data_IF_049814497098
#
_entry.id   IF_049814497098
#
_cell.length_a   1.000
_cell.length_b   1.000
_cell.length_c   1.000
_cell.angle_alpha   90.00
_cell.angle_beta   90.00
_cell.angle_gamma   90.00
#
_symmetry.space_group_name_H-M   'P 1'
#
loop_
_entity.id
_entity.type
_entity.pdbx_description
1 polymer ?
#
# COMPACT_ATOMS: atom_id res chain seq x y z
N UNK A 1 -5.32 -51.06 29.15
CA UNK A 1 -4.42 -49.95 29.65
C UNK A 1 -4.43 -49.62 28.29
N UNK A 2 -3.96 -50.71 26.77
CA UNK A 2 -3.27 -49.84 26.16
C UNK A 2 -4.65 -48.85 24.68
N UNK A 3 -5.97 -49.32 25.11
CA UNK A 3 -6.68 -48.67 24.39
C UNK A 3 -7.25 -47.34 24.16
N UNK A 4 -6.82 -46.70 25.96
CA UNK A 4 -7.23 -45.06 26.41
C UNK A 4 -6.19 -44.03 25.98
N UNK A 5 -5.40 -44.82 25.25
CA UNK A 5 -4.00 -44.07 25.39
C UNK A 5 -3.97 -44.13 23.85
N UNK A 6 -4.41 -44.79 22.80
CA UNK A 6 -5.10 -44.68 21.15
C UNK A 6 -5.59 -43.46 21.32
N UNK A 7 -7.19 -43.56 22.09
CA UNK A 7 -8.20 -42.92 21.95
C UNK A 7 -7.87 -41.25 22.51
N UNK A 8 -6.72 -41.19 23.34
CA UNK A 8 -6.37 -39.60 23.72
C UNK A 8 -5.33 -38.94 22.57
N UNK A 9 -4.20 -39.76 22.28
CA UNK A 9 -3.65 -39.22 20.83
C UNK A 9 -4.63 -39.10 19.59
N UNK A 10 -5.69 -39.85 19.40
CA UNK A 10 -6.62 -39.54 18.29
C UNK A 10 -7.24 -38.23 18.51
N UNK A 11 -7.64 -37.79 19.81
CA UNK A 11 -8.35 -36.77 20.10
C UNK A 11 -8.10 -35.45 20.02
N UNK A 12 -6.04 -35.63 20.39
CA UNK A 12 -5.30 -34.87 20.38
C UNK A 12 -4.94 -34.16 19.20
N UNK A 13 -4.72 -34.97 18.34
CA UNK A 13 -4.81 -34.96 17.11
C UNK A 13 -5.87 -34.08 15.88
N UNK A 14 -6.90 -34.76 16.00
CA UNK A 14 -8.48 -33.59 16.08
C UNK A 14 -8.23 -32.34 16.34
N UNK A 15 -8.13 -32.02 17.80
CA UNK A 15 -7.84 -30.91 18.35
C UNK A 15 -6.60 -30.08 17.51
N UNK A 16 -5.70 -30.41 17.19
CA UNK A 16 -5.04 -29.84 17.18
C UNK A 16 -5.00 -29.21 15.72
N UNK A 17 -5.57 -29.85 14.47
CA UNK A 17 -6.12 -29.68 13.10
C UNK A 17 -7.26 -28.71 13.32
N UNK A 18 -8.16 -28.78 14.35
CA UNK A 18 -9.08 -27.41 14.40
C UNK A 18 -8.87 -26.17 15.10
N UNK A 19 -7.83 -26.56 15.91
CA UNK A 19 -7.00 -25.10 16.38
C UNK A 19 -6.01 -24.33 15.00
N UNK A 20 -5.23 -25.28 14.24
CA UNK A 20 -4.65 -24.81 12.89
C UNK A 20 -5.49 -23.88 12.43
N UNK A 21 -7.34 -24.53 11.81
CA UNK A 21 -7.91 -23.75 11.12
C UNK A 21 -8.72 -22.59 11.68
N UNK A 22 -8.56 -22.33 13.16
CA UNK A 22 -8.85 -21.11 13.59
C UNK A 22 -8.05 -19.76 13.58
N UNK A 23 -6.88 -20.75 13.65
CA UNK A 23 -5.79 -19.51 13.47
C UNK A 23 -5.64 -18.62 12.41
N UNK A 24 -6.14 -17.69 12.30
CA UNK A 24 -6.13 -16.37 11.37
C UNK A 24 -4.55 -16.39 10.82
N UNK A 25 -4.63 -15.77 9.74
CA UNK A 25 -3.17 -14.85 9.43
C UNK A 25 -2.68 -14.03 10.52
N UNK A 26 -0.76 -14.48 10.42
CA UNK A 26 -0.13 -13.90 11.31
C UNK A 26 -0.60 -11.86 11.54
N UNK A 27 -0.48 -11.16 12.65
CA UNK A 27 -0.55 -10.16 12.41
C UNK A 27 0.02 -9.47 10.93
N UNK A 28 1.79 -9.88 11.41
CA UNK A 28 2.61 -9.40 10.59
C UNK A 28 2.56 -9.51 8.84
N UNK A 29 1.56 -10.73 8.41
CA UNK A 29 0.91 -11.39 7.34
C UNK A 29 0.09 -9.95 6.64
N UNK A 30 -1.07 -9.51 7.34
CA UNK A 30 -2.17 -8.99 7.23
C UNK A 30 -1.28 -7.42 6.97
N UNK A 31 -0.12 -6.98 7.99
CA UNK A 31 0.44 -5.67 7.57
C UNK A 31 1.16 -5.74 6.30
N UNK A 32 1.91 -6.75 5.68
CA UNK A 32 2.52 -7.12 4.84
C UNK A 32 1.92 -6.72 3.36
N UNK A 33 0.61 -7.30 3.07
CA UNK A 33 -0.72 -7.43 2.39
C UNK A 33 -0.99 -5.87 2.14
N UNK A 34 -1.45 -5.16 3.12
CA UNK A 34 -1.66 -3.62 3.42
C UNK A 34 -0.75 -2.86 2.11
N UNK A 35 0.85 -3.30 2.85
CA UNK A 35 2.11 -2.37 2.69
C UNK A 35 1.87 -2.66 0.58
N UNK A 36 1.67 -3.79 0.58
CA UNK A 36 2.02 -3.76 -0.97
C UNK A 36 0.87 -3.50 -2.14
N UNK A 37 0.01 -3.24 -1.18
CA UNK A 37 -1.75 -2.51 -1.83
C UNK A 37 -1.85 -1.38 -1.68
N UNK A 38 -1.18 -0.53 -0.57
CA UNK A 38 -0.72 1.11 -0.73
C UNK A 38 0.45 1.40 -1.91
N UNK A 39 1.59 -0.17 -1.84
CA UNK A 39 2.67 0.25 -3.40
C UNK A 39 1.67 -0.06 -4.64
N UNK A 40 0.91 -0.77 -4.41
CA UNK A 40 -0.02 -1.15 -5.96
C UNK A 40 -1.01 0.26 -6.15
N UNK A 41 -1.54 0.76 -5.45
CA UNK A 41 -2.57 2.30 -5.27
C UNK A 41 -1.23 3.33 -5.75
N UNK A 42 -0.07 3.81 -5.12
CA UNK A 42 -0.11 4.36 -5.53
C UNK A 42 1.04 4.67 -6.99
N UNK A 43 1.57 3.62 -7.84
CA UNK A 43 1.58 3.16 -8.72
C UNK A 43 0.58 3.65 -9.87
N UNK A 44 -0.60 3.39 -9.33
CA UNK A 44 -1.76 3.82 -10.28
C UNK A 44 -2.14 5.49 -10.74
N UNK A 45 -1.62 6.05 -10.21
CA UNK A 45 -2.24 7.49 -10.19
C UNK A 45 -1.99 8.35 -11.27
N UNK A 46 -2.58 7.91 -12.37
CA UNK A 46 -3.35 8.75 -13.32
C UNK A 46 -4.49 8.93 -13.13
N UNK A 47 -4.76 9.68 -12.11
CA UNK A 47 -6.22 10.44 -12.29
C UNK A 47 -6.85 11.65 -12.78
N UNK A 48 -7.85 11.70 -12.54
CA UNK A 48 -8.50 13.24 -13.13
C UNK A 48 -7.75 14.32 -12.51
N UNK A 49 -7.41 14.54 -11.29
CA UNK A 49 -6.54 15.42 -10.98
C UNK A 49 -4.81 15.53 -10.95
N UNK A 50 -4.52 15.04 -12.29
CA UNK A 50 -3.55 15.31 -12.65
C UNK A 50 -2.73 17.19 -12.83
N UNK A 51 -2.06 17.22 -12.15
CA UNK A 51 -1.07 18.47 -12.59
C UNK A 51 -0.72 18.75 -13.99
N UNK A 52 -1.24 19.26 -14.73
CA UNK A 52 -0.36 19.33 -16.35
C UNK A 52 0.99 19.94 -16.06
N UNK A 53 1.87 20.15 -17.05
CA UNK A 53 3.67 20.62 -16.71
C UNK A 53 2.83 22.02 -17.11
N UNK A 54 3.91 22.91 -16.45
CA UNK A 54 3.88 24.53 -16.78
C UNK A 54 4.59 24.64 -17.42
N UNK A 55 5.19 23.87 -18.14
CA UNK A 55 6.37 23.90 -19.20
C UNK A 55 5.70 23.92 -20.63
N UNK A 56 5.57 22.69 -20.85
CA UNK A 56 4.87 22.22 -22.04
C UNK A 56 3.39 21.82 -22.12
N UNK A 57 2.30 22.65 -20.73
CA UNK A 57 1.21 21.91 -20.74
C UNK A 57 0.77 20.27 -20.96
N UNK A 58 1.75 19.67 -21.34
CA UNK A 58 1.50 18.17 -21.20
C UNK A 58 1.14 17.24 -20.08
N UNK A 59 1.10 16.34 -20.33
CA UNK A 59 0.63 15.20 -19.01
C UNK A 59 1.63 14.96 -18.28
N UNK A 60 1.63 14.92 -16.97
CA UNK A 60 2.79 14.72 -15.53
C UNK A 60 2.35 13.10 -15.34
N UNK A 61 3.72 12.48 -15.03
CA UNK A 61 3.02 11.17 -14.23
C UNK A 61 4.10 11.40 -12.94
N UNK A 62 2.91 10.77 -11.89
CA UNK A 62 3.78 10.73 -10.57
C UNK A 62 5.27 9.70 -10.32
N UNK A 63 6.30 10.29 -10.03
CA UNK A 63 7.66 10.07 -10.29
C UNK A 63 8.10 9.97 -8.69
N UNK A 64 8.59 9.04 -7.93
CA UNK A 64 9.22 8.45 -6.69
C UNK A 64 10.88 8.92 -6.80
N UNK A 65 11.65 9.82 -6.64
CA UNK A 65 12.86 10.15 -6.15
C UNK A 65 13.15 9.84 -4.88
N UNK A 66 14.28 9.00 -4.51
CA UNK A 66 14.47 8.78 -3.02
C UNK A 66 14.89 9.60 -1.88
N UNK A 67 14.08 10.84 -2.16
CA UNK A 67 13.57 11.85 -0.83
C UNK A 67 12.91 13.10 -1.57
N UNK A 68 12.21 12.72 -2.65
CA UNK A 68 10.96 13.84 -2.83
C UNK A 68 10.29 12.76 -3.85
N UNK A 69 8.55 13.22 -3.38
CA UNK A 69 7.86 13.06 -4.83
C UNK A 69 7.33 13.74 -6.21
N UNK A 70 7.46 14.37 -7.39
CA UNK A 70 6.97 14.94 -7.96
C UNK A 70 5.85 14.44 -8.88
N UNK A 71 5.23 15.26 -9.29
CA UNK A 71 4.47 15.27 -10.91
C UNK A 71 5.57 15.41 -12.09
N UNK A 72 6.58 14.75 -13.01
CA UNK A 72 7.12 14.56 -13.55
C UNK A 72 6.64 14.75 -14.95
N UNK A 73 7.08 15.37 -15.94
CA UNK A 73 6.67 15.57 -17.14
C UNK A 73 6.72 14.11 -17.72
N UNK A 74 5.59 13.42 -18.87
CA UNK A 74 5.89 12.40 -19.66
C UNK A 74 7.07 12.48 -20.36
N UNK A 75 7.19 13.65 -21.14
CA UNK A 75 8.45 13.63 -21.90
C UNK A 75 9.61 14.29 -21.93
N UNK A 76 10.03 14.20 -20.22
CA UNK A 76 11.13 13.95 -19.96
C UNK A 76 12.19 13.34 -20.29
N UNK A 77 13.34 13.42 -21.23
CA UNK A 77 14.23 14.80 -20.50
C UNK A 77 14.15 16.21 -21.25
N UNK A 78 13.51 15.65 -22.64
CA UNK A 78 13.18 16.75 -23.66
C UNK A 78 12.30 18.30 -22.66
N UNK A 79 11.50 17.72 -22.07
CA UNK A 79 10.89 18.73 -21.42
C UNK A 79 11.26 18.25 -19.53
N UNK A 80 11.68 19.49 -18.90
CA UNK A 80 12.58 19.01 -17.67
C UNK A 80 11.11 20.30 -16.62
N UNK A 81 10.11 19.97 -16.86
CA UNK A 81 8.91 20.07 -15.92
C UNK A 81 8.68 19.79 -14.87
N UNK A 82 8.45 20.37 -13.70
CA UNK A 82 8.27 19.49 -12.54
C UNK A 82 7.05 20.17 -11.64
N UNK A 83 5.73 19.27 -11.52
CA UNK A 83 5.14 19.89 -10.26
C UNK A 83 5.30 19.00 -8.71
N UNK A 84 5.29 19.76 -7.09
CA UNK A 84 5.47 19.20 -6.80
C UNK A 84 4.26 18.73 -6.19
N UNK A 85 4.30 17.02 -5.88
CA UNK A 85 3.11 16.19 -5.43
C UNK A 85 3.07 16.92 -3.95
N UNK A 86 2.14 17.72 -3.98
CA UNK A 86 1.67 17.81 -2.43
C UNK A 86 1.12 16.38 -1.92
N UNK A 87 1.75 16.03 -0.48
CA UNK A 87 1.54 15.29 0.04
C UNK A 87 0.20 15.15 0.58
N UNK A 88 -0.77 14.79 0.47
CA UNK A 88 -1.83 14.09 0.88
C UNK A 88 -2.14 14.57 1.98
N UNK A 89 -1.96 15.53 2.82
CA UNK A 89 -2.67 16.11 3.97
C UNK A 89 -3.95 15.35 4.45
N UNK A 90 -3.57 14.90 5.80
CA UNK A 90 -5.02 14.61 6.15
C UNK A 90 -6.53 15.39 5.87
N UNK A 91 -7.28 14.97 6.02
CA UNK A 91 -8.62 15.98 6.09
C UNK A 91 -8.71 17.18 6.80
N UNK A 92 -7.88 16.86 7.93
CA UNK A 92 -7.93 17.68 8.94
C UNK A 92 -6.29 18.76 8.89
N UNK A 93 -5.79 18.56 8.57
CA UNK A 93 -4.14 19.09 8.28
C UNK A 93 -4.57 20.12 7.11
N UNK A 94 -5.46 19.77 5.93
CA UNK A 94 -5.98 20.93 5.07
C UNK A 94 -6.39 21.96 5.28
N UNK A 95 -6.93 22.18 6.70
CA UNK A 95 -8.05 23.63 7.49
C UNK A 95 -6.93 24.24 8.10
N UNK A 96 -5.22 24.25 8.06
CA UNK A 96 -4.57 24.93 8.50
C UNK A 96 -3.61 25.84 8.16
N UNK A 97 -3.46 25.55 6.08
CA UNK A 97 -2.78 25.88 5.14
C UNK A 97 -3.35 27.19 5.35
N UNK A 98 -4.64 27.31 5.17
CA UNK A 98 -5.77 28.47 4.76
C UNK A 98 -5.81 30.10 5.51
N UNK A 99 -4.50 29.83 6.47
CA UNK A 99 -4.76 30.90 7.57
C UNK A 99 -3.50 31.81 7.58
#
# INVERSE_FOLDING_TARGET
MLPVIGAVVAGFLILRKVLAEFGGPSRKEQYRQLEEEFKKADNKITGPNTPRCPLCGGDTERFQYPHLRVWRCVNYPTCRGFVKATKGGTRYGRKWHNR
#
